data_IF_839368426019
#
_entry.id   IF_839368426019
#
_cell.length_a   1.000
_cell.length_b   1.000
_cell.length_c   1.000
_cell.angle_alpha   90.00
_cell.angle_beta   90.00
_cell.angle_gamma   90.00
#
_symmetry.space_group_name_H-M   'P 1'
#
loop_
_entity.id
_entity.type
_entity.pdbx_description
1 polymer ?
#
# COMPACT_ATOMS: atom_id res chain seq x y z
N UNK A 1 -6.72 29.18 -3.21
CA UNK A 1 -8.22 29.14 -2.98
C UNK A 1 -8.48 27.30 -2.91
N UNK A 2 -8.53 27.23 -1.32
CA UNK A 2 -8.16 25.26 -1.13
C UNK A 2 -9.59 24.73 -1.28
N UNK A 3 -9.65 24.38 -2.95
CA UNK A 3 -10.56 23.34 -2.88
C UNK A 3 -10.20 22.03 -2.08
N UNK A 4 -10.96 21.97 -1.20
CA UNK A 4 -10.63 20.17 -0.68
C UNK A 4 -11.08 19.46 -1.57
N UNK A 5 -10.48 18.97 -2.81
CA UNK A 5 -11.07 18.15 -3.33
C UNK A 5 -11.65 16.97 -2.25
N UNK A 6 -13.19 16.73 -2.47
CA UNK A 6 -13.58 15.35 -1.63
C UNK A 6 -13.24 14.36 -2.20
N UNK A 7 -12.74 13.64 -1.36
CA UNK A 7 -12.11 12.15 -1.61
C UNK A 7 -13.22 11.47 -1.67
N UNK A 8 -13.23 10.01 -2.68
CA UNK A 8 -14.37 9.47 -3.11
C UNK A 8 -13.52 7.93 -2.54
N UNK A 9 -14.58 6.89 -2.44
CA UNK A 9 -14.54 5.69 -1.85
C UNK A 9 -14.44 5.05 -3.75
N UNK A 10 -13.00 4.34 -3.82
CA UNK A 10 -12.53 3.62 -4.67
C UNK A 10 -12.53 2.00 -4.50
N UNK A 11 -13.19 1.39 -5.65
CA UNK A 11 -13.24 -0.34 -5.30
C UNK A 11 -12.36 -0.95 -5.89
N UNK A 12 -11.25 -1.69 -5.77
CA UNK A 12 -10.39 -2.50 -6.44
C UNK A 12 -10.77 -3.91 -5.98
N UNK A 13 -10.90 -4.82 -7.40
CA UNK A 13 -11.39 -6.11 -7.37
C UNK A 13 -10.15 -7.01 -6.92
N UNK A 14 -10.49 -8.50 -6.20
CA UNK A 14 -9.40 -8.56 -5.80
C UNK A 14 -9.49 -10.06 -5.71
N UNK A 15 -8.97 -11.19 -5.46
CA UNK A 15 -8.55 -12.66 -5.69
C UNK A 15 -9.04 -12.99 -4.29
N UNK A 16 -10.38 -13.43 -4.03
CA UNK A 16 -10.55 -13.86 -2.95
C UNK A 16 -10.20 -15.50 -2.58
N UNK A 17 -9.12 -16.01 -3.43
CA UNK A 17 -9.06 -17.09 -3.35
C UNK A 17 -7.53 -16.68 -2.40
N UNK A 18 -7.03 -15.50 -2.91
CA UNK A 18 -5.60 -15.27 -2.04
C UNK A 18 -5.95 -15.16 -0.40
N UNK A 19 -4.46 -15.23 -0.18
CA UNK A 19 -4.29 -15.36 1.51
C UNK A 19 -5.00 -14.10 2.18
N UNK A 20 -5.83 -13.08 1.79
CA UNK A 20 -7.01 -12.37 2.20
C UNK A 20 -8.00 -12.64 2.29
N UNK A 21 -8.74 -13.27 1.28
CA UNK A 21 -10.19 -13.63 1.26
C UNK A 21 -11.09 -12.80 0.60
N UNK A 22 -10.54 -11.54 0.89
CA UNK A 22 -11.13 -10.44 -0.10
C UNK A 22 -11.29 -10.18 -1.10
N UNK A 23 -12.98 -10.41 -1.20
CA UNK A 23 -13.23 -10.01 -3.18
C UNK A 23 -13.15 -8.39 -3.61
N UNK A 24 -13.31 -7.59 -2.57
CA UNK A 24 -13.24 -6.48 -2.79
C UNK A 24 -12.18 -4.92 -1.82
N UNK A 25 -11.37 -4.62 -2.70
CA UNK A 25 -10.84 -3.71 -1.24
C UNK A 25 -11.35 -2.46 -2.02
N UNK A 26 -11.46 -1.19 -0.56
CA UNK A 26 -11.45 0.27 -0.59
C UNK A 26 -10.52 1.00 -0.44
N UNK A 27 -10.38 2.30 -1.11
CA UNK A 27 -9.35 3.15 -1.05
C UNK A 27 -9.85 4.23 -1.34
N UNK A 28 -9.55 5.21 -1.01
CA UNK A 28 -9.77 6.76 -0.80
C UNK A 28 -9.25 7.26 -2.05
N UNK A 29 -9.63 8.17 -3.14
CA UNK A 29 -9.10 8.70 -4.08
C UNK A 29 -9.50 10.14 -4.74
N UNK A 30 -9.13 10.67 -4.71
CA UNK A 30 -8.98 12.33 -5.36
C UNK A 30 -9.44 12.21 -7.34
N UNK A 31 -11.00 13.25 -7.46
CA UNK A 31 -10.85 12.70 -8.76
C UNK A 31 -9.71 13.81 -9.46
N UNK A 32 -9.44 13.71 -10.71
CA UNK A 32 -8.85 14.50 -11.46
C UNK A 32 -9.75 14.75 -12.79
N UNK A 33 -10.72 14.49 -13.04
CA UNK A 33 -11.33 14.31 -14.46
C UNK A 33 -10.89 13.56 -15.68
N UNK A 34 -12.33 13.09 -16.59
CA UNK A 34 -11.82 11.80 -17.36
C UNK A 34 -11.81 10.55 -16.94
N UNK A 35 -12.47 10.48 -16.08
CA UNK A 35 -12.02 8.93 -14.80
C UNK A 35 -10.96 8.50 -14.37
N UNK A 36 -10.22 9.83 -13.95
CA UNK A 36 -9.06 9.49 -13.53
C UNK A 36 -8.81 9.66 -12.35
N UNK A 37 -8.02 9.23 -11.38
CA UNK A 37 -8.13 9.50 -9.74
C UNK A 37 -6.37 9.18 -9.17
N UNK A 38 -6.60 9.69 -8.58
CA UNK A 38 -5.16 10.27 -7.56
C UNK A 38 -5.72 8.82 -6.35
N UNK A 39 -4.84 7.92 -6.39
CA UNK A 39 -5.26 7.25 -4.96
C UNK A 39 -4.31 7.88 -3.42
N UNK A 40 -5.05 8.00 -2.63
CA UNK A 40 -4.56 8.65 -1.28
C UNK A 40 -4.52 7.72 -0.14
N UNK A 41 -4.60 6.34 0.24
CA UNK A 41 -3.94 5.20 0.61
C UNK A 41 -3.32 4.36 -0.20
N UNK A 42 -2.43 3.33 0.47
CA UNK A 42 -2.03 2.19 0.00
C UNK A 42 -2.83 1.30 0.12
N UNK A 43 -2.98 0.60 -1.16
CA UNK A 43 -4.09 -0.88 -0.93
C UNK A 43 -3.10 -1.76 -0.56
N UNK A 44 -3.93 -2.08 0.33
CA UNK A 44 -3.38 -3.49 1.25
C UNK A 44 -3.49 -4.99 0.56
N UNK A 45 -4.29 -5.42 -0.24
CA UNK A 45 -5.12 -6.55 -0.55
C UNK A 45 -4.40 -6.83 -2.21
N UNK A 46 -4.99 -5.46 -2.86
CA UNK A 46 -4.41 -5.11 -4.48
C UNK A 46 -3.04 -5.52 -4.88
N UNK A 47 -2.55 -5.98 -5.48
CA UNK A 47 -1.62 -6.23 -6.43
C UNK A 47 -0.97 -5.32 -7.43
N UNK A 48 0.16 -4.33 -7.80
CA UNK A 48 0.47 -3.88 -9.00
C UNK A 48 -0.57 -2.61 -8.90
N UNK A 49 -0.33 -2.16 -7.56
CA UNK A 49 -1.10 -0.38 -7.48
C UNK A 49 -0.71 -0.02 -6.40
N UNK A 50 -0.55 1.25 -6.44
CA UNK A 50 0.38 1.67 -5.08
C UNK A 50 -0.23 3.15 -4.35
N UNK A 51 -0.15 3.67 -3.47
CA UNK A 51 -0.14 4.98 -3.03
C UNK A 51 0.38 6.08 -4.48
N UNK A 52 -0.65 7.13 -4.53
CA UNK A 52 -0.81 8.62 -5.38
C UNK A 52 -0.48 7.39 -6.58
N UNK A 53 -0.41 6.39 -7.15
CA UNK A 53 -0.99 5.88 -8.52
C UNK A 53 -2.60 6.66 -9.40
N UNK A 54 -1.80 7.15 -10.56
CA UNK A 54 -3.27 7.10 -11.14
C UNK A 54 -3.90 6.34 -11.89
N UNK A 55 -5.26 6.37 -11.36
CA UNK A 55 -5.83 4.77 -11.92
C UNK A 55 -7.29 5.56 -12.83
N UNK A 56 -7.61 4.41 -13.67
CA UNK A 56 -8.73 4.89 -14.16
C UNK A 56 -9.77 3.99 -13.30
N UNK A 57 -10.87 4.92 -13.27
CA UNK A 57 -11.98 3.88 -12.91
C UNK A 57 -13.63 4.76 -13.02
N UNK A 58 -14.18 3.63 -13.13
CA UNK A 58 -16.07 3.87 -13.74
C UNK A 58 -16.94 3.26 -13.00
N UNK A 59 -18.18 4.59 -13.16
CA UNK A 59 -19.08 3.80 -12.17
C UNK A 59 -20.06 2.50 -12.64
N UNK A 60 -19.52 1.57 -11.67
CA UNK A 60 -20.99 0.27 -12.08
C UNK A 60 -21.36 -0.04 -10.96
N UNK A 61 -22.65 -0.75 -11.31
CA UNK A 61 -23.65 -1.37 -9.92
C UNK A 61 -23.47 -0.31 -8.51
N UNK A 62 -23.44 1.03 -8.70
CA UNK A 62 -23.24 1.65 -7.23
C UNK A 62 -22.07 1.78 -6.63
N UNK A 63 -21.08 1.25 -7.47
CA UNK A 63 -19.40 1.24 -7.30
C UNK A 63 -19.14 2.09 -7.68
N UNK A 64 -17.89 2.86 -7.48
CA UNK A 64 -16.47 3.48 -8.48
C UNK A 64 -15.23 2.16 -8.52
N UNK A 65 -15.20 1.70 -9.65
CA UNK A 65 -14.71 0.83 -9.96
C UNK A 65 -13.38 0.86 -10.73
N UNK A 66 -12.17 0.49 -9.99
CA UNK A 66 -11.05 0.36 -10.57
C UNK A 66 -11.05 -0.75 -12.19
N UNK A 67 -10.39 0.19 -12.90
CA UNK A 67 -10.27 -0.26 -14.35
C UNK A 67 -8.63 -0.75 -14.69
N UNK A 68 -8.04 -0.07 -14.74
CA UNK A 68 -6.63 0.13 -14.69
C UNK A 68 -5.82 1.23 -13.86
N UNK A 69 -4.32 0.75 -13.76
CA UNK A 69 -3.59 2.21 -13.34
C UNK A 69 -3.26 2.66 -14.96
N UNK A 70 -3.31 4.35 -14.82
CA UNK A 70 -2.77 5.17 -15.83
C UNK A 70 -1.57 5.64 -15.68
N UNK A 71 -1.57 5.68 -14.59
CA UNK A 71 0.59 5.82 -14.22
C UNK A 71 0.60 5.70 -12.86
N UNK A 72 1.73 5.29 -12.87
CA UNK A 72 2.79 4.43 -11.61
C UNK A 72 3.43 6.05 -10.90
N UNK A 73 3.53 6.39 -9.89
CA UNK A 73 3.62 7.50 -9.43
C UNK A 73 5.39 7.30 -8.70
N UNK A 74 5.85 5.86 -8.95
CA UNK A 74 7.14 5.30 -8.23
C UNK A 74 7.33 4.89 -7.31
N UNK A 75 5.99 4.57 -6.25
CA UNK A 75 5.91 4.22 -4.68
C UNK A 75 6.03 2.92 -5.48
N UNK A 76 6.83 2.72 -3.85
CA UNK A 76 6.81 0.58 -3.72
C UNK A 76 5.40 -0.03 -2.71
N UNK A 77 4.96 -0.51 -2.47
CA UNK A 77 4.26 -1.39 -1.47
C UNK A 77 4.65 -2.72 -1.23
N UNK A 78 4.78 -2.40 0.34
CA UNK A 78 4.78 -3.72 0.70
C UNK A 78 3.86 -4.25 1.85
N UNK A 79 3.99 -5.16 2.61
CA UNK A 79 2.84 -6.07 3.27
C UNK A 79 3.52 -6.58 4.14
N UNK A 80 3.44 -5.91 5.53
CA UNK A 80 4.16 -6.57 6.58
C UNK A 80 2.98 -7.11 7.72
N UNK A 81 3.81 -8.44 8.58
CA UNK A 81 2.86 -9.30 9.44
C UNK A 81 3.54 -9.37 10.19
N UNK A 82 3.29 -9.60 11.62
CA UNK A 82 3.69 -9.64 12.54
C UNK A 82 3.76 -11.07 12.88
N UNK A 83 4.81 -11.62 13.27
CA UNK A 83 4.82 -13.22 13.43
C UNK A 83 4.06 -13.26 14.76
N UNK A 84 3.23 -14.79 15.10
CA UNK A 84 2.48 -14.71 16.50
C UNK A 84 3.24 -14.36 17.42
N UNK A 85 4.33 -14.95 17.79
CA UNK A 85 5.02 -14.58 18.63
C UNK A 85 5.59 -13.52 19.58
N UNK A 86 5.92 -12.55 17.98
CA UNK A 86 6.30 -11.41 18.21
C UNK A 86 5.45 -10.01 18.96
N UNK A 87 6.40 -9.39 19.87
CA UNK A 87 5.90 -8.30 20.67
C UNK A 87 5.49 -6.82 20.11
N UNK A 88 4.96 -6.29 19.91
CA UNK A 88 4.75 -4.88 19.52
C UNK A 88 5.67 -3.65 19.81
N UNK A 89 6.29 -3.98 21.00
CA UNK A 89 7.53 -3.36 20.79
C UNK A 89 8.93 -3.79 19.84
N UNK A 90 8.92 -4.85 19.26
CA UNK A 90 10.07 -5.32 18.53
C UNK A 90 9.62 -4.76 17.49
N UNK A 91 8.54 -4.69 17.09
CA UNK A 91 7.82 -4.15 15.68
C UNK A 91 8.46 -2.80 15.81
N UNK A 92 8.27 -2.16 16.90
CA UNK A 92 8.39 -0.67 17.03
C UNK A 92 10.18 0.11 16.73
N UNK A 93 10.56 -0.78 17.24
CA UNK A 93 11.79 -0.80 17.22
C UNK A 93 12.64 -1.24 16.07
N UNK A 94 12.36 -1.87 15.16
CA UNK A 94 12.44 -2.39 13.82
C UNK A 94 12.02 -1.47 13.08
N UNK A 95 10.79 -1.23 12.53
CA UNK A 95 10.32 -0.14 12.53
C UNK A 95 10.94 1.40 12.02
N UNK A 96 11.29 1.87 13.45
CA UNK A 96 12.14 2.99 12.98
C UNK A 96 13.12 3.33 12.27
N UNK A 97 13.73 2.14 11.75
CA UNK A 97 14.92 2.20 10.90
C UNK A 97 14.30 2.30 9.46
N UNK A 98 13.25 1.52 9.40
CA UNK A 98 12.44 1.88 8.03
C UNK A 98 11.47 3.28 7.88
N UNK A 99 11.20 3.81 8.99
CA UNK A 99 10.74 4.78 9.19
C UNK A 99 11.16 6.27 8.69
N UNK A 100 12.59 6.06 9.44
CA UNK A 100 13.40 6.46 9.07
C UNK A 100 14.41 6.80 7.74
N UNK A 101 13.48 6.47 6.43
CA UNK A 101 13.86 6.10 5.57
C UNK A 101 12.96 6.80 4.63
N UNK A 102 11.54 7.31 5.12
CA UNK A 102 10.81 8.29 5.10
C UNK A 102 9.30 7.61 4.40
N UNK A 103 9.72 5.98 4.74
CA UNK A 103 8.46 4.81 4.70
C UNK A 103 7.44 5.49 5.69
N UNK A 104 6.07 4.93 5.32
CA UNK A 104 5.07 5.06 6.38
C UNK A 104 4.30 3.37 6.26
N UNK A 105 3.28 3.37 7.32
CA UNK A 105 2.20 2.34 7.01
C UNK A 105 1.03 2.62 7.02
N UNK A 106 -0.30 1.69 6.48
CA UNK A 106 -1.22 2.23 6.92
C UNK A 106 -1.83 0.76 7.58
N UNK A 107 -2.50 0.89 9.02
CA UNK A 107 -2.69 0.08 9.63
C UNK A 107 -3.80 0.57 10.56
N UNK A 108 -4.21 -0.41 11.99
CA UNK A 108 -4.66 -0.32 12.84
C UNK A 108 -3.65 0.03 14.45
N UNK A 109 -3.54 1.06 14.94
CA UNK A 109 -2.59 1.24 15.73
C UNK A 109 -2.54 -0.28 16.63
N UNK A 110 -2.06 -1.11 16.96
CA UNK A 110 -1.74 -2.05 17.84
C UNK A 110 -2.22 -3.74 16.94
N UNK A 111 -2.52 -3.21 15.85
CA UNK A 111 -2.86 -4.48 14.97
C UNK A 111 -1.45 -5.31 14.41
N UNK A 112 -1.35 -6.18 13.85
CA UNK A 112 -0.44 -7.10 13.45
C UNK A 112 -0.15 -7.02 11.66
N UNK A 113 -0.66 -6.29 11.10
CA UNK A 113 -1.15 -6.06 9.82
C UNK A 113 -0.67 -5.06 9.33
N UNK A 114 0.38 -4.59 8.26
CA UNK A 114 0.71 -3.23 8.03
C UNK A 114 0.92 -3.35 6.31
N UNK A 115 0.38 -2.02 5.73
CA UNK A 115 0.49 -1.77 4.35
C UNK A 115 1.98 -1.07 4.49
N UNK A 116 3.15 -1.11 3.54
CA UNK A 116 4.01 -0.35 4.09
C UNK A 116 4.13 0.17 2.72
N UNK A 117 4.15 2.18 2.69
CA UNK A 117 4.59 2.84 1.48
C UNK A 117 5.71 3.16 1.69
N UNK A 118 6.95 2.63 0.36
CA UNK A 118 8.01 3.12 0.26
C UNK A 118 7.60 4.25 -1.03
N UNK A 119 8.31 5.65 -0.77
CA UNK A 119 8.06 6.99 -1.55
C UNK A 119 9.37 6.61 -2.66
N UNK A 120 8.63 7.03 -4.02
CA UNK A 120 10.24 7.15 -4.91
C UNK A 120 11.52 7.40 -4.59
N UNK A 121 11.52 8.90 -3.83
CA UNK A 121 12.59 8.99 -3.23
C UNK A 121 13.78 8.43 -2.43
N UNK A 122 13.16 6.79 -1.97
CA UNK A 122 13.84 6.41 -1.12
C UNK A 122 14.47 5.22 -1.62
N UNK A 123 15.59 4.95 -1.21
CA UNK A 123 16.24 3.82 -1.80
C UNK A 123 15.59 2.16 -0.92
N UNK A 124 14.68 1.77 -2.61
CA UNK A 124 14.01 0.52 -1.94
C UNK A 124 14.55 -0.62 -1.68
N UNK A 125 15.86 -0.56 -2.47
CA UNK A 125 16.78 -2.02 -2.03
C UNK A 125 17.19 -1.69 -0.27
N UNK A 126 17.14 -0.83 0.09
CA UNK A 126 17.77 -0.16 1.45
C UNK A 126 16.73 -0.42 2.82
N UNK A 127 15.43 -0.30 2.34
CA UNK A 127 13.94 -0.63 3.03
C UNK A 127 13.35 -1.91 2.79
N UNK A 128 13.92 -2.63 1.75
CA UNK A 128 13.60 -3.83 1.50
C UNK A 128 14.72 -4.83 2.32
N UNK A 129 15.67 -4.29 2.43
CA UNK A 129 16.59 -4.89 3.05
C UNK A 129 16.46 -5.07 4.64
N UNK A 130 16.07 -3.70 5.35
CA UNK A 130 15.77 -3.68 6.63
C UNK A 130 14.52 -4.42 6.90
N UNK A 131 13.43 -4.88 5.61
CA UNK A 131 12.08 -5.50 6.01
C UNK A 131 12.71 -7.11 6.05
N UNK A 132 13.37 -7.27 4.94
CA UNK A 132 14.09 -8.55 5.44
C UNK A 132 14.65 -8.95 6.25
N UNK A 133 15.60 -8.06 6.99
CA UNK A 133 16.48 -8.21 8.22
C UNK A 133 15.33 -8.70 9.60
N UNK A 134 13.96 -7.80 9.46
CA UNK A 134 13.07 -8.11 10.95
C UNK A 134 12.58 -9.41 10.32
N UNK A 135 12.29 -10.12 8.85
CA UNK A 135 11.60 -11.27 8.65
C UNK A 135 12.76 -12.28 9.33
N UNK A 136 14.00 -12.38 8.57
CA UNK A 136 15.37 -13.06 9.33
C UNK A 136 15.01 -13.42 10.53
N UNK A 137 14.46 -12.01 11.62
CA UNK A 137 14.55 -12.19 13.30
C UNK A 137 13.64 -12.85 13.87
N UNK A 138 12.64 -13.24 13.18
CA UNK A 138 11.27 -13.45 13.24
C UNK A 138 10.09 -12.73 13.72
N UNK A 139 10.03 -11.58 13.76
CA UNK A 139 9.28 -10.38 14.15
C UNK A 139 8.05 -10.45 13.19
N UNK A 140 8.55 -10.32 11.60
CA UNK A 140 7.53 -10.25 10.93
C UNK A 140 7.46 -10.92 9.64
N UNK A 141 6.80 -11.69 8.52
CA UNK A 141 6.95 -12.00 7.61
C UNK A 141 6.55 -10.86 6.64
N UNK A 142 6.92 -10.52 5.77
CA UNK A 142 6.80 -9.48 4.53
C UNK A 142 6.71 -9.95 2.72
N UNK A 143 5.86 -9.33 2.21
CA UNK A 143 5.44 -9.38 1.14
C UNK A 143 5.39 -8.30 0.05
N UNK A 144 6.19 -8.61 -0.94
CA UNK A 144 6.28 -6.81 -2.11
C UNK A 144 4.66 -7.11 -2.97
N UNK A 145 3.62 -6.36 -2.58
CA UNK A 145 2.27 -6.09 -3.62
C UNK A 145 2.88 -5.29 -4.89
N UNK A 146 3.74 -4.30 -4.85
CA UNK A 146 4.45 -3.54 -5.82
C UNK A 146 5.62 -2.61 -5.95
N UNK A 147 6.26 -3.21 -6.77
CA UNK A 147 7.57 -2.78 -7.22
C UNK A 147 7.76 -1.48 -8.11
N UNK A 148 7.99 0.29 -7.14
CA UNK A 148 7.71 1.12 -8.18
C UNK A 148 8.75 1.50 -9.05
N UNK A 149 10.39 0.83 -8.32
CA UNK A 149 11.22 1.38 -9.29
C UNK A 149 11.49 1.13 -10.67
N UNK A 150 12.47 2.32 -11.61
CA UNK A 150 12.35 1.24 -12.91
C UNK A 150 12.91 -0.69 -12.80
N UNK A 151 11.79 -1.03 -13.55
CA UNK A 151 12.30 -2.54 -13.93
C UNK A 151 13.63 -2.40 -14.92
N UNK A 152 14.44 -3.53 -14.58
CA UNK A 152 15.82 -3.37 -15.14
C UNK A 152 15.45 -4.14 -16.72
#
# INVERSE_FOLDING_TARGET
MDAKSAMVKLSIPTDPADWHGVAMEHVWATPLGDDLYVLENSPGCAYGVSYRDIVVAQPEDGLLLFQRVHTHQGHSTYRIRLAQEAALPDFQRHWQAIGALGCTFEGEVGGRAYTVDVPPATDVQTAYALMQHGEELGIWLFEESHYGGAQP
#
